data_IF_586742291010
#
_entry.id   IF_586742291010
#
_cell.length_a   1.000
_cell.length_b   1.000
_cell.length_c   1.000
_cell.angle_alpha   90.00
_cell.angle_beta   90.00
_cell.angle_gamma   90.00
#
_symmetry.space_group_name_H-M   'P 1'
#
loop_
_entity.id
_entity.type
_entity.pdbx_description
1 polymer ?
#
# COMPACT_ATOMS: atom_id res chain seq x y z
N UNK A 1 15.19 -11.43 0.12
CA UNK A 1 14.69 -11.46 1.35
C UNK A 1 13.25 -10.74 1.69
N UNK A 2 12.71 -10.33 0.35
CA UNK A 2 11.33 -9.50 0.80
C UNK A 2 10.16 -10.23 1.15
N UNK A 3 9.98 -11.85 0.80
CA UNK A 3 8.90 -12.93 1.54
C UNK A 3 9.36 -12.95 3.24
N UNK A 4 10.37 -12.64 3.25
CA UNK A 4 10.52 -13.37 5.43
C UNK A 4 10.01 -11.74 5.85
N UNK A 5 10.58 -10.23 5.44
CA UNK A 5 9.65 -9.04 5.53
C UNK A 5 8.51 -9.09 5.19
N UNK A 6 7.68 -9.82 4.49
CA UNK A 6 6.10 -9.49 3.91
C UNK A 6 6.03 -10.56 5.67
N UNK A 7 5.93 -11.40 5.44
CA UNK A 7 5.83 -12.39 7.31
C UNK A 7 5.79 -11.55 8.06
N UNK A 8 7.10 -11.32 8.53
CA UNK A 8 7.01 -10.37 9.42
C UNK A 8 6.17 -9.43 10.08
N UNK A 9 5.59 -8.52 8.71
CA UNK A 9 4.30 -7.48 9.13
C UNK A 9 3.47 -7.69 10.09
N UNK A 10 3.03 -9.20 9.97
CA UNK A 10 1.74 -9.86 10.69
C UNK A 10 2.48 -9.68 12.39
N UNK A 11 3.76 -9.72 12.58
CA UNK A 11 4.01 -9.60 14.10
C UNK A 11 4.73 -8.82 14.61
N UNK A 12 4.81 -7.60 14.03
CA UNK A 12 5.03 -6.27 14.30
C UNK A 12 4.01 -5.60 14.98
N UNK A 13 4.87 -4.25 15.54
CA UNK A 13 3.72 -3.63 16.35
C UNK A 13 2.53 -3.07 15.41
N UNK A 14 0.93 -3.22 15.85
CA UNK A 14 0.39 -2.95 15.32
C UNK A 14 -0.95 -2.04 15.72
N UNK A 15 -0.85 -0.83 15.78
CA UNK A 15 -2.20 -0.06 16.60
C UNK A 15 -3.28 0.37 15.89
N UNK A 16 -4.84 0.27 15.95
CA UNK A 16 -5.90 0.30 16.06
C UNK A 16 -6.34 1.53 16.94
N UNK A 17 -6.23 3.04 16.63
CA UNK A 17 -7.07 4.17 16.98
C UNK A 17 -7.76 4.73 15.97
N UNK A 18 -8.81 4.35 15.91
CA UNK A 18 -9.83 4.88 15.05
C UNK A 18 -10.01 6.53 15.44
N UNK A 19 -9.37 7.32 16.39
CA UNK A 19 -9.42 8.62 16.60
C UNK A 19 -7.99 9.29 16.36
N UNK A 20 -6.94 8.47 16.22
CA UNK A 20 -6.12 8.99 15.91
C UNK A 20 -5.10 8.49 14.29
N UNK A 21 -5.75 8.87 12.92
CA UNK A 21 -5.27 7.88 11.70
C UNK A 21 -3.82 7.84 11.54
N UNK A 22 -3.15 9.16 12.19
CA UNK A 22 -1.49 9.08 12.17
C UNK A 22 -0.98 8.24 12.54
N UNK A 23 -1.00 7.89 14.03
CA UNK A 23 -0.60 7.04 14.52
C UNK A 23 -0.72 5.35 13.94
N UNK A 24 -1.62 5.23 13.51
CA UNK A 24 -1.46 4.52 12.25
C UNK A 24 -1.24 4.11 11.26
N UNK A 25 -1.21 4.86 10.32
CA UNK A 25 -0.06 5.49 9.48
C UNK A 25 1.22 5.49 9.89
N UNK A 26 1.97 5.88 11.18
CA UNK A 26 3.21 5.68 11.21
C UNK A 26 3.81 4.83 12.00
N UNK A 27 3.00 3.80 12.43
CA UNK A 27 3.04 2.61 12.91
C UNK A 27 2.91 1.52 11.94
N UNK A 28 1.71 1.49 11.68
CA UNK A 28 1.44 0.27 10.67
C UNK A 28 2.06 -0.07 8.93
N UNK A 29 2.41 1.10 9.15
CA UNK A 29 3.12 1.10 7.84
C UNK A 29 4.58 1.01 7.23
N UNK A 30 4.50 -0.61 6.22
CA UNK A 30 5.91 -0.73 6.10
C UNK A 30 6.00 -0.39 4.87
N UNK A 31 7.94 0.07 4.58
CA UNK A 31 8.32 0.00 3.19
C UNK A 31 8.98 -1.26 2.95
N UNK A 32 8.42 -1.94 2.09
CA UNK A 32 8.87 -3.58 1.19
C UNK A 32 10.09 -3.59 0.12
N UNK A 33 10.96 -3.14 0.17
CA UNK A 33 11.79 -3.29 -1.26
C UNK A 33 13.05 -4.29 -1.60
N UNK A 34 13.26 -4.46 -3.01
CA UNK A 34 13.96 -5.62 -2.58
C UNK A 34 15.34 -5.30 -4.29
N UNK A 35 16.09 -5.71 -4.12
CA UNK A 35 17.04 -5.32 -4.95
C UNK A 35 17.09 -6.12 -6.52
N UNK A 36 17.18 -5.53 -7.63
CA UNK A 36 17.12 -6.16 -9.25
C UNK A 36 17.10 -7.49 -8.91
N UNK A 37 17.96 -7.90 -8.48
CA UNK A 37 18.64 -9.95 -8.68
C UNK A 37 17.58 -10.49 -7.82
N UNK A 38 17.21 -10.03 -6.66
CA UNK A 38 16.60 -10.40 -5.76
C UNK A 38 14.74 -10.58 -6.73
N UNK A 39 14.31 -9.05 -7.29
CA UNK A 39 13.09 -9.25 -7.48
C UNK A 39 12.68 -10.01 -9.16
N UNK A 40 14.06 -10.38 -10.00
CA UNK A 40 13.87 -10.90 -10.74
C UNK A 40 14.08 -12.99 -10.19
N UNK A 41 13.95 -13.26 -8.86
CA UNK A 41 13.70 -14.63 -8.45
C UNK A 41 12.56 -14.24 -8.25
N UNK A 42 11.65 -13.65 -7.64
CA UNK A 42 10.91 -13.59 -6.88
C UNK A 42 9.34 -14.04 -8.18
N UNK A 43 8.50 -14.55 -7.92
CA UNK A 43 6.96 -15.21 -8.48
C UNK A 43 6.20 -13.75 -8.20
N UNK A 44 5.36 -13.30 -9.27
CA UNK A 44 4.52 -13.26 -8.21
C UNK A 44 3.59 -13.55 -7.43
N UNK A 45 2.96 -15.36 -7.53
CA UNK A 45 2.65 -16.34 -7.33
C UNK A 45 3.10 -15.94 -5.39
N UNK A 46 4.09 -16.02 -4.98
CA UNK A 46 5.19 -16.50 -4.09
C UNK A 46 4.63 -15.63 -2.94
N UNK A 47 4.57 -13.61 -3.78
CA UNK A 47 4.77 -12.55 -3.19
C UNK A 47 3.08 -12.40 -2.85
N UNK A 48 2.08 -13.07 -3.81
CA UNK A 48 0.78 -12.85 -3.31
C UNK A 48 0.37 -13.68 -1.99
N UNK A 49 1.10 -15.05 -2.38
CA UNK A 49 0.56 -15.92 -1.47
C UNK A 49 1.24 -15.54 0.41
N UNK A 50 2.45 -14.63 0.36
CA UNK A 50 3.00 -14.11 1.79
C UNK A 50 2.10 -13.16 1.67
N UNK A 51 1.25 -12.05 1.35
CA UNK A 51 0.77 -11.07 1.56
C UNK A 51 -0.76 -11.58 2.36
N UNK A 52 -1.01 -12.66 1.40
CA UNK A 52 -2.64 -12.94 1.85
C UNK A 52 -2.13 -14.07 3.13
N UNK A 53 -1.10 -14.72 3.47
CA UNK A 53 -0.89 -15.22 4.78
C UNK A 53 -0.68 -14.15 5.81
N UNK A 54 -0.26 -13.27 5.41
CA UNK A 54 0.05 -11.72 6.60
C UNK A 54 -0.79 -11.60 6.75
N UNK A 55 -2.19 -10.91 5.90
CA UNK A 55 -3.64 -10.31 5.66
C UNK A 55 -4.27 -11.27 7.29
N UNK A 56 -4.16 -12.63 6.89
CA UNK A 56 -4.38 -13.71 7.98
C UNK A 56 -3.49 -13.74 9.19
N UNK A 57 -2.98 -13.23 9.75
CA UNK A 57 -1.99 -13.07 10.63
C UNK A 57 -2.35 -11.67 11.47
N UNK A 58 -2.75 -11.00 10.51
CA UNK A 58 -3.12 -9.52 10.92
C UNK A 58 -4.82 -9.89 11.69
N UNK A 59 -5.43 -10.46 10.98
CA UNK A 59 -7.20 -10.58 11.20
C UNK A 59 -6.97 -11.19 12.51
N UNK A 60 -6.40 -12.71 12.70
CA UNK A 60 -6.24 -13.01 13.97
C UNK A 60 -5.61 -12.23 15.54
N UNK A 61 -4.65 -11.09 14.69
CA UNK A 61 -3.99 -10.40 15.74
C UNK A 61 -5.09 -9.18 15.99
N UNK A 62 -6.24 -8.70 15.31
CA UNK A 62 -6.78 -7.94 15.49
C UNK A 62 -8.42 -8.72 16.35
N UNK A 63 -8.60 -10.06 16.12
CA UNK A 63 -9.46 -10.54 16.86
C UNK A 63 -9.11 -10.63 18.32
N UNK A 64 -7.58 -10.92 18.55
CA UNK A 64 -7.20 -11.24 19.93
C UNK A 64 -6.80 -9.95 20.54
N UNK A 65 -6.88 -8.91 19.80
CA UNK A 65 -7.12 -7.41 20.86
C UNK A 65 -7.99 -7.11 21.25
N UNK A 66 -8.97 -7.85 20.68
CA UNK A 66 -10.59 -7.55 20.82
C UNK A 66 -10.85 -6.36 20.51
N UNK A 67 -9.95 -5.31 19.00
CA UNK A 67 -10.85 -4.60 18.27
C UNK A 67 -12.28 -5.07 17.77
N UNK A 68 -13.59 -4.29 17.97
CA UNK A 68 -14.38 -4.73 17.28
C UNK A 68 -14.99 -3.76 15.87
N UNK A 69 -14.39 -2.91 15.55
CA UNK A 69 -14.32 -2.22 14.01
C UNK A 69 -13.88 -2.76 13.13
N UNK A 70 -14.34 -1.43 12.52
CA UNK A 70 -13.74 -2.29 10.52
C UNK A 70 -12.06 -1.99 10.38
N UNK A 71 -11.92 -3.01 10.12
CA UNK A 71 -9.72 -2.52 10.01
C UNK A 71 -9.90 -2.83 8.24
N UNK A 72 -8.70 -2.55 7.71
CA UNK A 72 -8.51 -3.03 6.17
C UNK A 72 -6.83 -2.58 6.20
N UNK A 73 -6.26 -4.05 5.98
CA UNK A 73 -5.13 -4.12 5.45
C UNK A 73 -4.97 -3.76 3.73
N UNK A 74 -3.77 -2.78 3.35
CA UNK A 74 -4.09 -2.75 2.19
C UNK A 74 -2.70 -2.63 1.53
N UNK A 75 -2.35 -2.87 0.30
CA UNK A 75 -0.96 -2.80 -0.21
C UNK A 75 -1.03 -2.09 -1.46
N UNK A 76 0.02 -1.15 -2.09
CA UNK A 76 0.32 -0.74 -3.32
C UNK A 76 1.91 -0.71 -3.40
N UNK A 77 2.30 -0.50 -4.91
CA UNK A 77 3.06 -0.24 -5.16
C UNK A 77 3.45 1.42 -5.13
N UNK A 78 4.56 1.88 -5.04
CA UNK A 78 4.93 3.08 -5.06
C UNK A 78 5.90 3.41 -5.73
N UNK A 79 5.80 3.71 -6.99
CA UNK A 79 6.54 3.75 -8.49
C UNK A 79 7.45 5.01 -7.98
N UNK A 80 7.22 5.87 -7.25
CA UNK A 80 8.52 7.17 -6.76
C UNK A 80 9.50 6.47 -6.35
N UNK A 81 9.16 5.53 -5.55
CA UNK A 81 10.35 4.84 -4.51
C UNK A 81 10.55 3.46 -4.86
N UNK A 82 10.45 2.84 -5.78
CA UNK A 82 9.97 1.40 -6.97
C UNK A 82 10.13 0.68 -5.70
N UNK A 83 9.20 0.73 -4.78
CA UNK A 83 8.71 -0.41 -3.54
C UNK A 83 7.86 -0.84 -3.38
N UNK A 84 6.75 -1.78 -2.29
CA UNK A 84 6.29 -1.91 -2.62
C UNK A 84 5.68 -1.63 -1.02
N UNK A 85 4.62 -1.26 -0.60
CA UNK A 85 4.12 -0.58 0.71
C UNK A 85 2.82 -1.33 1.01
N UNK A 86 2.85 -1.23 2.29
CA UNK A 86 1.51 -2.13 3.11
C UNK A 86 1.79 -1.72 4.52
N UNK A 87 -0.15 -1.70 4.75
CA UNK A 87 -0.27 -0.88 6.08
C UNK A 87 -2.18 -1.14 6.15
N UNK A 88 -1.90 -0.92 7.76
CA UNK A 88 -3.44 -1.13 8.55
C UNK A 88 -4.18 -0.27 9.19
N UNK A 89 -5.59 0.21 8.46
CA UNK A 89 -6.10 1.11 9.26
C UNK A 89 -7.57 1.07 9.52
N UNK A 90 -7.75 1.69 10.34
CA UNK A 90 -9.22 1.34 11.20
C UNK A 90 -10.21 1.58 10.24
N UNK A 91 -10.17 1.78 9.14
CA UNK A 91 -11.13 2.59 8.14
C UNK A 91 -11.48 1.50 7.15
N UNK A 92 -12.34 1.76 6.47
CA UNK A 92 -13.62 1.24 5.29
C UNK A 92 -12.17 1.29 4.03
N UNK A 93 -12.34 0.66 2.87
CA UNK A 93 -11.39 0.30 1.75
C UNK A 93 -11.52 1.69 1.18
N UNK A 94 -12.59 2.48 0.95
CA UNK A 94 -12.92 3.54 0.43
C UNK A 94 -12.39 5.32 1.48
N UNK A 95 -12.32 4.77 2.59
CA UNK A 95 -11.44 5.96 3.42
C UNK A 95 -9.91 5.50 3.59
N UNK A 96 -9.26 4.98 2.75
CA UNK A 96 -8.00 4.76 3.26
C UNK A 96 -7.09 6.07 3.28
N UNK A 97 -6.15 6.61 3.74
CA UNK A 97 -5.37 7.67 4.10
C UNK A 97 -4.70 8.26 2.99
N UNK A 98 -5.23 8.26 1.71
CA UNK A 98 -4.33 8.71 0.87
C UNK A 98 -4.75 10.11 0.47
N UNK A 99 -3.63 10.76 0.55
CA UNK A 99 -3.63 12.23 -0.43
C UNK A 99 -4.01 12.45 -1.67
N UNK A 100 -4.41 11.54 -2.60
CA UNK A 100 -3.95 11.25 -4.15
C UNK A 100 -5.59 10.08 -4.31
N UNK A 101 -6.16 10.21 -5.15
CA UNK A 101 -7.29 9.25 -5.69
C UNK A 101 -6.46 8.29 -6.09
N UNK A 102 -7.18 7.09 -5.00
CA UNK A 102 -6.92 5.61 -5.93
C UNK A 102 -8.10 4.72 -5.59
N UNK A 103 -7.93 3.45 -6.34
CA UNK A 103 -8.91 2.35 -6.67
C UNK A 103 -8.47 1.28 -6.06
N UNK A 104 -9.61 0.97 -4.79
CA UNK A 104 -9.19 0.02 -4.13
C UNK A 104 -9.88 -1.44 -5.08
N UNK A 105 -8.86 -2.54 -4.99
CA UNK A 105 -8.96 -3.96 -5.93
C UNK A 105 -9.11 -4.99 -4.76
N UNK A 106 -10.10 -6.16 -5.10
CA UNK A 106 -9.24 -7.30 -4.93
C UNK A 106 -8.08 -7.93 -5.65
N UNK A 107 -7.43 -7.64 -6.66
CA UNK A 107 -6.66 -7.92 -7.76
C UNK A 107 -5.18 -7.22 -6.93
N UNK A 108 -4.86 -8.33 -5.67
CA UNK A 108 -3.19 -8.04 -5.74
C UNK A 108 -1.94 -8.17 -6.93
N UNK A 109 -2.75 -9.33 -8.01
CA UNK A 109 -1.82 -9.35 -8.76
C UNK A 109 -1.47 -8.47 -9.74
N UNK A 110 -1.99 -7.51 -10.13
CA UNK A 110 -1.81 -6.20 -10.82
C UNK A 110 -1.04 -5.15 -10.10
N UNK A 111 -0.90 -5.17 -8.75
CA UNK A 111 -0.15 -4.54 -8.00
C UNK A 111 1.41 -5.11 -7.89
N UNK A 112 1.34 -6.40 -7.30
CA UNK A 112 2.47 -7.16 -7.50
C UNK A 112 3.07 -7.26 -8.55
N UNK A 113 2.63 -7.27 -10.49
CA UNK A 113 3.44 -7.27 -11.37
C UNK A 113 3.77 -5.82 -12.17
N UNK A 114 3.15 -4.99 -11.20
CA UNK A 114 3.51 -3.28 -11.62
C UNK A 114 5.33 -3.05 -10.46
N UNK A 115 5.07 -3.68 -9.75
CA UNK A 115 6.30 -3.85 -8.72
C UNK A 115 7.26 -4.83 -9.20
N UNK A 116 7.28 -5.71 -9.82
CA UNK A 116 8.32 -6.91 -10.36
C UNK A 116 8.68 -6.60 -11.40
N UNK A 117 7.65 -6.09 -12.51
CA UNK A 117 8.30 -4.96 -13.63
C UNK A 117 8.93 -3.52 -13.81
N UNK A 118 8.63 -3.00 -12.63
CA UNK A 118 9.30 -1.73 -12.55
C UNK A 118 10.35 -1.69 -12.71
N UNK A 119 11.30 -1.26 -14.51
CA UNK A 119 12.94 -1.03 -14.72
C UNK A 119 13.45 0.23 -13.74
N UNK A 120 12.39 0.71 -13.71
CA UNK A 120 13.35 2.40 -13.21
C UNK A 120 12.77 2.66 -11.89
N UNK A 121 12.71 2.05 -10.88
CA UNK A 121 12.56 2.19 -9.44
C UNK A 121 13.56 3.64 -8.64
N UNK A 122 12.55 4.52 -8.42
CA UNK A 122 13.04 5.62 -8.37
C UNK A 122 13.31 6.73 -9.25
N UNK A 123 12.80 6.75 -10.28
CA UNK A 123 12.79 7.85 -11.53
C UNK A 123 11.91 7.93 -11.73
N UNK A 124 10.83 9.08 -11.09
CA UNK A 124 9.95 10.04 -11.82
C UNK A 124 10.80 10.86 -13.03
N UNK A 125 10.48 10.37 -14.24
CA UNK A 125 11.17 11.51 -15.61
C UNK A 125 10.87 13.01 -15.11
N UNK A 126 11.88 13.70 -14.53
CA UNK A 126 12.06 14.53 -14.53
C UNK A 126 11.36 15.93 -15.55
N UNK A 127 10.43 15.07 -16.66
CA UNK A 127 9.59 15.06 -17.57
C UNK A 127 8.06 15.91 -17.08
N UNK A 128 8.15 14.58 -16.42
CA UNK A 128 6.82 15.22 -15.62
C UNK A 128 6.79 15.92 -14.23
N UNK A 129 7.64 16.42 -14.04
CA UNK A 129 8.20 17.81 -12.74
C UNK A 129 8.08 19.19 -13.73
N UNK A 130 6.39 19.89 -13.58
CA UNK A 130 6.68 20.91 -14.38
C UNK A 130 7.43 21.58 -13.66
N UNK A 131 8.32 22.23 -13.63
CA UNK A 131 8.92 23.03 -13.21
C UNK A 131 7.87 24.74 -13.20
N UNK A 132 7.15 24.86 -12.66
CA UNK A 132 6.31 26.02 -11.86
C UNK A 132 7.67 27.28 -12.01
N UNK A 133 8.33 27.66 -13.26
CA UNK A 133 9.05 29.02 -13.44
C UNK A 133 7.69 30.03 -13.43
N UNK A 134 7.46 30.68 -12.39
CA UNK A 134 6.10 31.34 -12.16
C UNK A 134 6.22 32.42 -13.94
N UNK A 135 4.24 32.39 -14.12
CA UNK A 135 3.94 32.72 -14.82
C UNK A 135 2.57 32.89 -15.62
N UNK A 136 1.30 33.33 -15.33
CA UNK A 136 0.05 33.50 -15.58
C UNK A 136 -0.80 32.22 -15.79
N UNK A 137 -1.20 33.47 -14.67
CA UNK A 137 -3.18 32.25 -14.22
C UNK A 137 -3.64 31.39 -15.77
N UNK A 138 -3.33 30.18 -16.27
CA UNK A 138 -4.15 29.88 -17.33
C UNK A 138 -4.63 28.64 -16.61
N UNK A 139 -6.12 28.83 -16.22
CA UNK A 139 -7.07 27.74 -15.79
C UNK A 139 -6.99 26.32 -16.57
N UNK A 140 -5.66 25.76 -16.44
CA UNK A 140 -5.57 24.04 -17.25
C UNK A 140 -6.32 23.60 -16.17
N UNK A 141 -6.89 22.64 -16.55
CA UNK A 141 -7.54 21.90 -15.60
C UNK A 141 -6.18 20.80 -14.75
N UNK A 142 -5.82 20.83 -13.52
CA UNK A 142 -4.55 19.81 -13.49
C UNK A 142 -5.07 18.51 -14.11
N UNK A 143 -4.26 17.59 -15.02
CA UNK A 143 -4.57 16.27 -15.31
C UNK A 143 -4.70 15.45 -14.25
N UNK A 144 -6.34 15.39 -13.97
CA UNK A 144 -7.13 14.53 -13.23
C UNK A 144 -5.66 13.20 -13.17
N UNK A 145 -4.54 13.35 -11.91
CA UNK A 145 -4.54 11.65 -11.63
C UNK A 145 -5.20 10.65 -11.44
N UNK A 146 -4.89 9.52 -12.90
CA UNK A 146 -5.26 8.38 -12.90
C UNK A 146 -5.34 7.56 -11.20
N UNK A 147 -6.15 6.81 -11.08
CA UNK A 147 -6.35 6.38 -9.61
C UNK A 147 -5.28 5.47 -9.63
N UNK A 148 -4.52 5.21 -8.82
CA UNK A 148 -3.28 4.21 -8.67
C UNK A 148 -3.97 3.06 -7.84
N UNK A 149 -3.86 1.77 -8.35
CA UNK A 149 -4.35 0.63 -7.40
C UNK A 149 -3.80 0.12 -6.59
N UNK A 150 -4.89 -0.14 -5.31
CA UNK A 150 -3.95 -0.61 -4.25
C UNK A 150 -5.29 -2.16 -3.93
N UNK A 151 -4.59 -2.47 -3.43
CA UNK A 151 -4.94 -4.22 -2.93
C UNK A 151 -5.76 -3.99 -1.66
N UNK A 152 -6.36 -4.61 -1.21
CA UNK A 152 -7.29 -3.65 0.08
C UNK A 152 -8.18 -5.88 0.43
N UNK A 153 -7.76 -5.73 2.08
CA UNK A 153 -8.21 -6.96 2.57
C UNK A 153 -9.12 -6.64 3.73
N UNK A 154 -9.98 -6.83 4.09
CA UNK A 154 -10.78 -6.64 5.54
C UNK A 154 -10.12 -7.55 6.39
N UNK A 155 -9.47 -6.96 7.84
CA UNK A 155 -9.08 -7.77 8.38
C UNK A 155 -9.39 -7.51 9.90
N UNK A 156 -10.56 -6.05 9.91
CA UNK A 156 -11.47 -6.18 11.07
C UNK A 156 -12.82 -6.73 10.98
N UNK A 157 -13.89 -6.31 11.74
CA UNK A 157 -15.47 -6.79 11.54
C UNK A 157 -15.69 -5.97 10.19
N UNK A 158 -16.35 -5.74 9.13
CA UNK A 158 -17.18 -6.28 7.95
C UNK A 158 -18.45 -5.03 8.50
N UNK A 159 -18.27 -3.15 7.83
CA UNK A 159 -18.88 -2.58 7.40
C UNK A 159 -20.52 -2.74 7.28
N UNK A 160 -21.27 -3.05 7.69
CA UNK A 160 -22.74 -3.36 7.77
C UNK A 160 -23.17 -2.31 6.79
#
# INVERSE_FOLDING_TARGET
>A
MLLTWIAEVADEPLVLEPTDPRVEWETNTWWLGAEDEDRRALSVSEVIAAFEQTAEGIRLRIREMGFAGVATFYVWHDEQAGQLRCSTGSVAADELPFGSAYAPSDDLGAVIEGFLNDRTPGLVAWSDLEIEDGQAEQDVPEPETAPFPVWVRSVGAVSR
#
